data_IF_566468442904
#
_entry.id   IF_566468442904
#
_cell.length_a   1.000
_cell.length_b   1.000
_cell.length_c   1.000
_cell.angle_alpha   90.00
_cell.angle_beta   90.00
_cell.angle_gamma   90.00
#
_symmetry.space_group_name_H-M   'P 1'
#
loop_
_entity.id
_entity.type
_entity.pdbx_description
1 polymer ?
#
# COMPACT_ATOMS: atom_id res chain seq x y z
N UNK A 1 6.21 -32.53 -47.00
CA UNK A 1 6.12 -32.89 -45.76
C UNK A 1 6.29 -31.50 -45.22
N UNK A 2 4.92 -30.89 -44.58
CA UNK A 2 5.21 -29.64 -43.77
C UNK A 2 6.20 -29.64 -42.42
N UNK A 3 7.23 -29.54 -42.64
CA UNK A 3 7.84 -28.96 -41.00
C UNK A 3 7.11 -27.87 -40.09
N UNK A 4 6.02 -28.24 -39.87
CA UNK A 4 5.09 -28.13 -38.34
C UNK A 4 6.33 -27.99 -37.19
N UNK A 5 7.21 -26.69 -37.09
CA UNK A 5 7.68 -26.46 -36.14
C UNK A 5 7.09 -26.50 -34.87
N UNK A 6 7.44 -27.14 -33.60
CA UNK A 6 6.51 -27.60 -32.73
C UNK A 6 7.27 -26.22 -31.97
N UNK A 7 6.69 -25.28 -31.77
CA UNK A 7 6.50 -23.94 -30.97
C UNK A 7 5.81 -24.57 -29.72
N UNK A 8 6.84 -24.12 -28.94
CA UNK A 8 6.44 -24.86 -26.87
C UNK A 8 5.90 -23.66 -26.46
N UNK A 9 4.72 -23.69 -25.60
CA UNK A 9 4.20 -22.79 -25.04
C UNK A 9 5.06 -21.89 -24.45
N UNK A 10 6.30 -21.74 -24.16
CA UNK A 10 7.21 -20.88 -23.53
C UNK A 10 7.77 -19.92 -24.51
N UNK A 11 8.08 -20.55 -26.14
CA UNK A 11 7.94 -19.58 -27.48
C UNK A 11 7.24 -19.09 -27.69
N UNK A 12 5.73 -19.72 -28.05
CA UNK A 12 4.87 -19.18 -27.83
C UNK A 12 4.36 -17.47 -26.81
N UNK A 13 4.67 -17.75 -25.47
CA UNK A 13 4.20 -16.87 -24.43
C UNK A 13 4.86 -16.15 -24.75
N UNK A 14 6.46 -15.77 -25.22
CA UNK A 14 7.36 -14.51 -25.17
C UNK A 14 7.21 -14.11 -26.60
N UNK A 15 6.33 -14.07 -27.35
CA UNK A 15 5.71 -13.45 -28.50
C UNK A 15 5.19 -12.45 -28.19
N UNK A 16 4.30 -12.18 -27.16
CA UNK A 16 3.00 -11.39 -26.69
C UNK A 16 3.81 -10.75 -25.64
N UNK A 17 3.09 -9.50 -25.22
CA UNK A 17 3.68 -8.13 -24.19
C UNK A 17 4.11 -9.44 -22.97
N UNK A 18 5.27 -8.92 -22.06
CA UNK A 18 5.11 -9.61 -20.84
C UNK A 18 3.66 -9.29 -19.93
N UNK A 19 3.81 -10.48 -19.74
CA UNK A 19 2.85 -10.67 -18.18
C UNK A 19 1.56 -10.80 -19.22
N UNK A 20 1.09 -11.05 -20.23
CA UNK A 20 -0.40 -11.40 -21.17
C UNK A 20 -0.98 -12.96 -21.23
N UNK A 21 0.73 -13.18 -21.53
CA UNK A 21 0.34 -15.16 -20.98
C UNK A 21 1.58 -15.72 -20.30
N UNK A 22 1.77 -16.35 -19.37
CA UNK A 22 2.73 -17.49 -18.76
C UNK A 22 2.08 -19.28 -19.14
N UNK A 23 3.43 -19.39 -19.56
CA UNK A 23 3.57 -21.30 -19.35
C UNK A 23 3.25 -21.98 -18.38
N UNK A 24 2.98 -22.88 -17.90
CA UNK A 24 3.08 -24.21 -17.18
C UNK A 24 2.79 -25.25 -17.76
N UNK A 25 4.16 -25.47 -18.11
CA UNK A 25 4.84 -27.21 -18.52
C UNK A 25 4.20 -26.81 -20.04
N UNK A 26 3.45 -27.53 -20.63
CA UNK A 26 3.24 -27.95 -21.69
C UNK A 26 1.62 -27.06 -22.29
N UNK A 27 0.92 -26.39 -21.03
CA UNK A 27 0.12 -25.33 -21.40
C UNK A 27 0.33 -23.94 -20.87
N UNK A 28 -0.55 -23.10 -22.00
CA UNK A 28 -0.59 -21.82 -21.89
C UNK A 28 -1.30 -20.95 -21.39
N UNK A 29 -1.51 -20.04 -20.30
CA UNK A 29 -2.39 -19.35 -19.58
C UNK A 29 -2.88 -18.50 -19.97
N UNK A 30 -4.00 -17.62 -19.91
CA UNK A 30 -4.17 -15.92 -19.80
C UNK A 30 -3.68 -15.64 -18.40
N UNK A 31 -2.90 -14.55 -18.35
CA UNK A 31 -2.68 -14.18 -16.66
C UNK A 31 -3.69 -13.20 -16.26
N UNK A 32 -4.87 -12.47 -17.25
CA UNK A 32 -6.04 -11.72 -17.11
C UNK A 32 -7.13 -12.79 -16.60
N UNK A 33 -7.16 -14.00 -17.41
CA UNK A 33 -8.46 -14.63 -17.37
C UNK A 33 -8.25 -15.88 -16.33
N UNK A 34 -6.99 -16.23 -16.13
CA UNK A 34 -6.77 -17.53 -15.39
C UNK A 34 -7.44 -19.01 -15.88
N UNK A 35 -7.45 -18.68 -17.71
CA UNK A 35 -7.72 -20.03 -17.80
C UNK A 35 -6.97 -20.46 -19.23
N UNK A 36 -6.99 -21.50 -18.96
CA UNK A 36 -5.93 -22.41 -20.53
C UNK A 36 -6.25 -21.67 -21.81
N UNK A 37 -5.39 -21.52 -22.43
CA UNK A 37 -5.85 -21.30 -24.42
C UNK A 37 -4.87 -22.10 -24.98
N UNK A 38 -5.48 -22.46 -25.94
CA UNK A 38 -4.69 -23.48 -27.09
C UNK A 38 -3.41 -22.39 -27.61
N UNK A 39 -2.54 -22.75 -27.65
CA UNK A 39 -1.56 -22.32 -28.21
C UNK A 39 -0.48 -22.87 -29.71
N UNK A 40 -1.33 -23.56 -29.41
CA UNK A 40 -1.02 -24.13 -31.35
C UNK A 40 -1.52 -22.94 -32.56
N UNK A 41 -2.05 -21.90 -32.41
CA UNK A 41 -2.58 -21.64 -33.16
C UNK A 41 -2.71 -19.94 -32.66
N UNK A 42 -1.93 -19.17 -33.00
CA UNK A 42 -2.14 -17.73 -32.82
C UNK A 42 -3.16 -17.08 -32.64
N UNK A 43 -3.69 -17.61 -33.98
CA UNK A 43 -5.08 -16.67 -34.17
C UNK A 43 -6.09 -17.60 -32.75
N UNK A 44 -6.06 -18.39 -32.19
CA UNK A 44 -6.78 -18.42 -30.84
C UNK A 44 -6.95 -17.75 -29.88
N UNK A 45 -5.28 -17.06 -29.53
CA UNK A 45 -4.21 -16.48 -28.66
C UNK A 45 -5.06 -15.16 -28.84
N UNK A 46 -5.20 -14.16 -30.02
CA UNK A 46 -5.44 -13.29 -30.47
C UNK A 46 -7.06 -13.08 -30.07
N UNK A 47 -8.13 -13.92 -30.88
CA UNK A 47 -9.20 -13.99 -30.82
C UNK A 47 -9.80 -14.36 -28.75
N UNK A 48 -9.14 -14.58 -28.09
CA UNK A 48 -8.79 -14.98 -26.55
C UNK A 48 -8.80 -13.03 -26.21
N UNK A 49 -8.01 -12.52 -26.64
CA UNK A 49 -7.67 -10.97 -26.53
C UNK A 49 -8.53 -10.36 -26.79
N UNK A 50 -9.41 -9.85 -27.64
CA UNK A 50 -10.36 -9.66 -28.26
C UNK A 50 -11.37 -9.95 -27.42
N UNK A 51 -11.42 -11.39 -27.18
CA UNK A 51 -13.02 -11.92 -26.42
C UNK A 51 -13.60 -10.54 -25.36
N UNK A 52 -14.96 -10.01 -25.51
CA UNK A 52 -15.66 -9.11 -24.60
C UNK A 52 -14.86 -9.47 -22.98
N UNK A 53 -15.28 -10.34 -22.83
CA UNK A 53 -14.96 -10.88 -21.34
C UNK A 53 -13.75 -11.29 -20.36
N UNK A 54 -12.75 -10.91 -22.00
CA UNK A 54 -11.25 -11.04 -21.69
C UNK A 54 -11.13 -8.99 -21.34
N UNK A 55 -11.76 -8.57 -22.28
CA UNK A 55 -11.43 -6.98 -22.23
C UNK A 55 -12.07 -6.34 -21.06
N UNK A 56 -12.77 -6.72 -20.42
CA UNK A 56 -13.83 -6.31 -19.15
C UNK A 56 -12.86 -6.71 -17.73
N UNK A 57 -12.47 -8.16 -17.86
CA UNK A 57 -11.38 -8.37 -16.73
C UNK A 57 -10.46 -7.98 -16.99
N UNK A 58 -9.86 -7.24 -17.58
CA UNK A 58 -9.17 -7.11 -17.59
C UNK A 58 -8.55 -4.95 -17.61
N UNK A 59 -9.86 -4.39 -17.53
CA UNK A 59 -10.41 -3.39 -17.37
C UNK A 59 -10.54 -3.34 -15.54
N UNK A 60 -11.30 -4.56 -15.18
CA UNK A 60 -11.33 -4.63 -13.61
C UNK A 60 -10.30 -4.87 -12.92
N UNK A 61 -9.16 -5.52 -13.63
CA UNK A 61 -7.97 -5.51 -12.91
C UNK A 61 -7.00 -4.50 -12.86
N UNK A 62 -7.00 -3.91 -13.77
CA UNK A 62 -6.50 -1.97 -14.02
C UNK A 62 -6.96 -1.56 -12.67
N UNK A 63 -8.45 -1.14 -12.79
CA UNK A 63 -9.03 -0.20 -11.39
C UNK A 63 -8.70 -0.68 -10.16
N UNK A 64 -8.59 -2.03 -10.09
CA UNK A 64 -8.09 -3.00 -8.81
C UNK A 64 -7.04 -2.62 -8.04
N UNK A 65 -5.85 -2.35 -9.28
CA UNK A 65 -4.52 -1.89 -9.16
C UNK A 65 -4.44 -0.94 -8.36
N UNK A 66 -5.15 -0.07 -9.46
CA UNK A 66 -5.22 1.49 -8.97
C UNK A 66 -5.49 1.53 -7.74
N UNK A 67 -6.77 1.28 -6.99
CA UNK A 67 -7.25 1.24 -5.75
C UNK A 67 -6.57 0.68 -4.70
N UNK A 68 -5.71 -0.40 -5.44
CA UNK A 68 -4.97 -1.03 -3.81
C UNK A 68 -3.88 -0.23 -3.41
N UNK A 69 -2.98 0.41 -4.56
CA UNK A 69 -1.95 1.22 -4.56
C UNK A 69 -2.04 2.72 -3.77
N UNK A 70 -3.47 3.38 -4.06
CA UNK A 70 -4.04 4.24 -3.09
C UNK A 70 -4.56 3.64 -2.03
N UNK A 71 -5.00 2.75 -1.88
CA UNK A 71 -5.47 2.12 -0.15
C UNK A 71 -3.67 2.34 1.02
N UNK A 72 -2.88 1.30 -0.06
CA UNK A 72 -1.30 1.00 0.47
C UNK A 72 -1.28 2.61 0.79
N UNK A 73 -0.98 3.10 0.12
CA UNK A 73 -0.49 4.84 0.43
C UNK A 73 -1.01 5.40 1.38
N UNK A 74 -2.32 5.61 1.72
CA UNK A 74 -3.51 6.25 2.91
C UNK A 74 -3.20 5.08 3.88
N UNK A 75 -2.71 4.20 4.25
CA UNK A 75 -2.54 3.40 5.33
C UNK A 75 -0.95 3.50 6.22
N UNK A 76 -0.32 4.04 5.20
CA UNK A 76 1.23 4.49 4.92
C UNK A 76 1.26 5.52 6.33
N UNK A 77 0.66 6.87 5.39
CA UNK A 77 0.26 7.93 5.67
C UNK A 77 -0.15 8.27 7.29
N UNK A 78 -1.16 7.25 7.39
CA UNK A 78 -1.88 7.62 8.77
C UNK A 78 -0.78 6.63 10.02
N UNK A 79 -0.07 5.37 9.65
CA UNK A 79 1.07 5.29 10.67
C UNK A 79 1.87 6.39 10.91
N UNK A 80 2.19 7.29 10.00
CA UNK A 80 3.27 8.36 10.18
C UNK A 80 2.59 9.52 10.85
N UNK A 81 1.52 9.05 10.92
CA UNK A 81 1.09 10.74 11.53
C UNK A 81 0.69 10.49 12.55
N UNK A 82 0.21 9.34 13.23
CA UNK A 82 0.01 8.71 14.54
C UNK A 82 1.54 8.80 15.25
N UNK A 83 2.46 8.18 14.56
CA UNK A 83 3.73 8.35 15.47
C UNK A 83 3.99 9.72 15.75
N UNK A 84 4.12 10.34 14.80
CA UNK A 84 4.09 11.80 15.02
C UNK A 84 3.49 12.86 15.72
N UNK A 85 1.83 12.17 16.50
CA UNK A 85 1.45 12.91 17.27
C UNK A 85 1.87 12.12 18.49
N UNK A 86 2.60 10.71 18.78
CA UNK A 86 2.79 10.36 19.59
C UNK A 86 4.20 11.12 20.22
N UNK A 87 5.01 11.05 19.40
CA UNK A 87 6.16 11.67 19.66
C UNK A 87 6.11 13.14 19.85
N UNK A 88 4.91 14.23 20.03
CA UNK A 88 4.73 15.49 20.21
C UNK A 88 3.88 15.23 21.95
N UNK A 89 2.93 14.33 21.86
CA UNK A 89 2.57 14.05 23.24
C UNK A 89 3.91 13.97 24.23
N UNK A 90 4.89 12.85 23.60
CA UNK A 90 5.57 12.45 24.42
C UNK A 90 7.03 14.05 24.79
N UNK A 91 7.34 14.37 23.88
CA UNK A 91 8.32 15.46 24.30
C UNK A 91 7.43 16.58 25.26
N UNK A 92 6.21 16.96 25.23
CA UNK A 92 5.78 18.21 25.70
C UNK A 92 5.41 17.10 27.13
N UNK A 93 5.39 16.17 27.64
CA UNK A 93 5.04 15.20 28.76
C UNK A 93 6.29 15.21 29.26
N UNK A 94 7.81 14.85 28.39
CA UNK A 94 8.62 14.99 29.45
C UNK A 94 9.54 16.10 29.67
N UNK A 95 9.28 17.34 28.98
CA UNK A 95 9.72 18.77 29.18
C UNK A 95 9.02 19.91 30.36
N UNK A 96 7.57 18.88 30.88
CA UNK A 96 6.66 19.32 31.64
C UNK A 96 6.00 20.36 31.11
N UNK A 97 5.51 20.96 29.77
CA UNK A 97 5.10 21.18 29.39
C UNK A 97 3.41 21.78 28.75
N UNK A 98 2.65 22.43 28.95
CA UNK A 98 1.43 22.16 28.98
C UNK A 98 0.90 22.13 27.88
N UNK A 99 0.54 20.89 27.44
CA UNK A 99 -0.07 20.95 26.32
C UNK A 99 -1.22 21.54 25.34
N UNK A 100 -1.95 22.28 26.55
CA UNK A 100 -2.96 23.63 26.12
C UNK A 100 -1.76 24.75 25.74
N UNK A 101 -0.86 24.84 25.37
CA UNK A 101 -0.38 25.91 24.67
C UNK A 101 -0.09 25.61 23.32
N UNK A 102 -0.39 24.63 22.69
CA UNK A 102 -0.88 24.08 21.63
C UNK A 102 -2.50 24.80 21.21
N UNK A 103 -2.90 24.90 21.97
CA UNK A 103 -4.14 25.60 21.57
C UNK A 103 -4.32 26.66 21.61
N UNK A 104 -3.29 27.32 22.90
CA UNK A 104 -3.65 28.74 22.99
C UNK A 104 -2.64 30.14 22.39
N UNK A 105 -1.49 29.56 22.19
CA UNK A 105 -0.52 29.94 21.27
C UNK A 105 -0.53 29.59 19.89
N UNK A 106 -1.63 30.25 18.98
CA UNK A 106 -1.99 30.42 17.40
C UNK A 106 -0.49 29.96 16.67
N UNK A 107 0.63 31.09 17.19
CA UNK A 107 1.74 30.93 16.25
C UNK A 107 2.61 29.38 16.19
N UNK A 108 2.41 28.96 17.57
CA UNK A 108 3.30 27.94 17.76
C UNK A 108 2.58 26.67 17.12
N UNK A 109 1.46 26.83 16.88
CA UNK A 109 0.28 25.59 16.28
C UNK A 109 0.34 25.83 15.02
N UNK A 110 0.28 27.15 14.40
CA UNK A 110 0.53 27.55 12.87
C UNK A 110 2.38 26.94 12.19
N UNK A 111 2.93 27.23 13.17
CA UNK A 111 4.39 26.89 12.75
C UNK A 111 4.82 25.43 12.57
N UNK A 112 3.61 24.55 13.52
CA UNK A 112 4.12 23.41 13.98
C UNK A 112 3.37 22.15 12.31
N UNK A 113 1.83 23.03 12.29
CA UNK A 113 1.16 22.50 10.87
C UNK A 113 2.21 22.80 9.89
N UNK A 114 2.65 23.93 9.84
CA UNK A 114 3.41 23.85 8.62
C UNK A 114 4.81 23.08 8.07
N UNK A 115 5.27 22.88 9.11
CA UNK A 115 6.57 22.41 9.52
C UNK A 115 6.42 20.94 9.53
N UNK A 116 5.33 20.35 9.96
CA UNK A 116 5.24 19.17 10.48
C UNK A 116 4.57 18.44 9.32
N UNK A 117 4.81 18.31 8.18
CA UNK A 117 3.85 17.98 6.75
C UNK A 117 3.43 16.66 6.72
N UNK A 118 3.66 15.44 7.60
CA UNK A 118 3.54 14.42 7.86
C UNK A 118 2.62 14.14 8.57
N UNK A 119 2.03 14.89 9.48
CA UNK A 119 1.08 15.06 10.91
C UNK A 119 -0.22 15.67 10.00
N UNK A 120 -0.06 16.36 9.26
CA UNK A 120 -1.48 17.47 8.49
C UNK A 120 -1.88 18.18 9.76
N UNK A 121 -3.37 18.31 9.49
CA UNK A 121 -3.83 19.07 10.75
C UNK A 121 -3.56 18.95 12.23
N UNK A 122 -3.23 20.08 12.67
CA UNK A 122 -3.15 19.47 14.72
C UNK A 122 -3.98 19.38 15.12
N UNK A 123 -4.68 17.98 15.73
CA UNK A 123 -5.47 18.28 16.75
C UNK A 123 -5.42 18.90 17.90
N UNK A 124 -6.38 18.95 18.60
CA UNK A 124 -6.52 20.00 19.93
C UNK A 124 -5.96 19.16 20.94
N UNK A 125 -5.28 20.01 22.32
CA UNK A 125 -4.53 19.27 22.87
C UNK A 125 -5.75 18.55 23.75
N UNK A 126 -6.79 18.10 23.81
CA UNK A 126 -7.98 17.83 24.12
C UNK A 126 -7.67 16.06 23.65
N UNK A 127 -7.84 16.04 22.75
CA UNK A 127 -8.21 14.69 21.76
C UNK A 127 -6.30 14.08 21.87
N UNK A 128 -5.35 15.13 21.86
CA UNK A 128 -4.03 14.64 21.87
C UNK A 128 -3.85 13.59 23.15
N UNK A 129 -4.46 14.40 24.56
CA UNK A 129 -4.36 13.74 25.82
C UNK A 129 -4.96 12.22 25.77
N UNK A 130 -6.16 12.82 25.20
CA UNK A 130 -7.55 11.13 25.97
C UNK A 130 -6.32 10.24 24.51
N UNK A 131 -5.90 10.50 23.49
CA UNK A 131 -5.59 9.65 22.42
C UNK A 131 -4.24 9.23 23.02
N UNK A 132 -3.40 9.95 23.23
CA UNK A 132 -1.65 9.54 23.69
C UNK A 132 -1.30 9.45 24.82
N UNK A 133 -2.05 10.28 25.27
CA UNK A 133 -1.22 10.11 26.84
C UNK A 133 -1.05 8.70 27.64
N UNK A 134 -2.16 7.99 27.62
CA UNK A 134 -2.20 6.87 28.12
C UNK A 134 -1.58 5.52 27.50
N UNK A 135 -1.30 6.01 26.16
CA UNK A 135 0.30 5.16 25.36
C UNK A 135 1.81 5.04 25.70
N UNK A 136 1.83 6.65 25.65
CA UNK A 136 3.27 7.37 26.36
C UNK A 136 3.30 7.15 27.66
N UNK A 137 2.74 6.97 28.56
CA UNK A 137 2.64 6.10 29.83
C UNK A 137 2.97 4.73 30.13
N UNK A 138 2.17 4.27 28.94
CA UNK A 138 2.30 2.56 28.81
C UNK A 138 3.68 2.40 28.61
N UNK A 139 3.89 3.16 27.42
CA UNK A 139 5.20 2.93 26.35
C UNK A 139 6.72 3.10 27.42
N UNK A 140 6.35 3.97 28.63
CA UNK A 140 7.36 4.52 28.99
C UNK A 140 7.21 2.99 30.50
N UNK A 141 6.54 2.89 30.84
CA UNK A 141 6.27 1.36 31.74
C UNK A 141 7.01 0.61 31.16
N UNK A 142 6.24 0.43 29.89
CA UNK A 142 7.11 -0.94 29.35
C UNK A 142 8.44 -1.04 29.21
N UNK A 143 9.27 0.25 28.89
CA UNK A 143 10.69 0.76 28.70
C UNK A 143 11.66 0.65 29.98
N UNK A 144 10.91 0.99 30.73
CA UNK A 144 11.38 1.03 32.27
C UNK A 144 11.21 -0.37 33.16
N UNK A 145 10.47 -1.73 32.70
CA UNK A 145 10.25 -2.61 33.07
C UNK A 145 11.40 -3.88 32.27
N UNK A 146 11.70 -3.26 30.93
CA UNK A 146 12.58 -3.77 30.09
C UNK A 146 14.13 -3.83 30.63
N UNK A 147 14.46 -2.61 30.95
CA UNK A 147 15.52 -1.67 31.63
C UNK A 147 15.91 -2.56 33.09
N UNK A 148 14.64 -3.09 33.87
CA UNK A 148 14.84 -3.86 35.17
C UNK A 148 15.06 -5.11 35.26
N UNK A 149 14.93 -5.81 33.81
CA UNK A 149 14.95 -7.31 33.61
C UNK A 149 15.79 -7.83 33.29
N UNK A 150 17.41 -6.79 32.38
CA UNK A 150 18.36 -7.33 32.45
C UNK A 150 19.16 -6.46 33.66
#
# INVERSE_FOLDING_TARGET
>A
ASKLGNVSAKDHSSQYKNGTFHASGDITFCSTCNTAVDHKQKATCNRHLEASMHLEKKKKMESAAISSSEKQQKTAQQEIRKVGLFNLEEAFTSANLPLNALDNLHALHSYLEENLKSVGVLPTSQWLRSEYLPKVFNYHVAEVKNKLAD
#
